data_IF_926111130093
#
_entry.id   IF_926111130093
#
_cell.length_a   1.000
_cell.length_b   1.000
_cell.length_c   1.000
_cell.angle_alpha   90.00
_cell.angle_beta   90.00
_cell.angle_gamma   90.00
#
_symmetry.space_group_name_H-M   'P 1'
#
loop_
_entity.id
_entity.type
_entity.pdbx_description
1 polymer ?
#
# COMPACT_ATOMS: atom_id res chain seq x y z
N UNK A 1 5.79 14.87 4.01
CA UNK A 1 7.40 15.16 4.67
C UNK A 1 8.17 14.36 3.80
N UNK A 2 9.38 14.16 3.15
CA UNK A 2 10.40 13.12 2.76
C UNK A 2 11.45 12.88 3.91
N UNK A 3 11.92 13.95 4.83
CA UNK A 3 12.25 14.05 5.93
C UNK A 3 12.61 12.48 6.36
N UNK A 4 11.60 11.89 7.03
CA UNK A 4 11.94 10.65 7.86
C UNK A 4 12.23 9.88 6.67
N UNK A 5 11.73 9.35 5.80
CA UNK A 5 12.25 8.79 4.26
C UNK A 5 13.54 8.57 3.91
N UNK A 6 13.60 10.00 3.51
CA UNK A 6 15.26 10.44 3.48
C UNK A 6 16.40 9.84 4.38
N UNK A 7 15.46 10.18 5.81
CA UNK A 7 17.09 10.12 6.73
C UNK A 7 17.26 8.47 6.70
N UNK A 8 16.46 7.29 6.43
CA UNK A 8 16.66 6.27 6.74
C UNK A 8 16.19 5.52 5.46
N UNK A 9 16.55 5.41 4.21
CA UNK A 9 16.49 5.17 2.56
C UNK A 9 15.93 3.86 2.68
N UNK A 10 16.43 3.21 4.16
CA UNK A 10 16.38 1.00 4.06
C UNK A 10 14.91 1.07 4.03
N UNK A 11 13.90 2.33 4.65
CA UNK A 11 12.61 2.26 4.87
C UNK A 11 11.87 2.01 3.77
N UNK A 12 12.41 2.30 2.54
CA UNK A 12 11.71 2.56 1.33
C UNK A 12 11.71 0.93 0.99
N UNK A 13 12.27 -0.08 1.33
CA UNK A 13 11.92 -1.55 1.21
C UNK A 13 11.05 -2.55 1.69
N UNK A 14 10.55 -1.71 3.13
CA UNK A 14 9.65 -2.22 4.18
C UNK A 14 8.01 -1.68 2.87
N UNK A 15 8.68 0.25 2.55
CA UNK A 15 6.75 0.30 1.74
C UNK A 15 6.73 -1.34 0.35
N UNK A 16 8.24 -1.41 -0.17
CA UNK A 16 7.77 -2.36 -1.45
C UNK A 16 7.56 -3.35 -0.91
N UNK A 17 7.74 -3.97 0.43
CA UNK A 17 7.06 -5.57 1.01
C UNK A 17 5.87 -4.83 1.19
N UNK A 18 5.05 -4.27 1.76
CA UNK A 18 4.10 -3.91 2.04
C UNK A 18 2.71 -3.96 0.79
N UNK A 19 2.99 -3.30 -0.35
CA UNK A 19 2.48 -3.52 -1.10
C UNK A 19 2.25 -4.94 -1.77
N UNK A 20 2.95 -6.05 -1.15
CA UNK A 20 2.40 -7.74 -1.25
C UNK A 20 0.77 -7.66 -1.03
N UNK A 21 0.11 -6.90 -0.37
CA UNK A 21 -1.10 -6.96 0.05
C UNK A 21 -2.05 -6.75 -0.87
N UNK A 22 -1.30 -6.02 -2.59
CA UNK A 22 -2.49 -5.51 -3.62
C UNK A 22 -2.07 -7.42 -4.06
N UNK A 23 -1.22 -7.72 -4.81
CA UNK A 23 -1.09 -9.09 -5.66
C UNK A 23 -1.65 -9.83 -4.88
N UNK A 24 -1.50 -10.30 -3.43
CA UNK A 24 -2.17 -11.08 -2.69
C UNK A 24 -3.98 -10.82 -2.86
N UNK A 25 -4.16 -9.98 -2.96
CA UNK A 25 -6.14 -9.36 -2.71
C UNK A 25 -6.44 -9.72 -4.33
N UNK A 26 -5.53 -9.64 -5.59
CA UNK A 26 -5.74 -9.93 -6.53
C UNK A 26 -5.69 -11.25 -7.03
N UNK A 27 -4.96 -12.46 -6.27
CA UNK A 27 -4.69 -13.69 -6.44
C UNK A 27 -5.95 -14.07 -5.84
N UNK A 28 -6.53 -13.86 -4.90
CA UNK A 28 -7.65 -13.92 -3.90
C UNK A 28 -8.88 -13.66 -4.65
N UNK A 29 -8.90 -12.69 -5.31
CA UNK A 29 -10.34 -12.80 -6.35
C UNK A 29 -10.19 -13.29 -7.34
N UNK A 30 -9.42 -13.77 -8.06
CA UNK A 30 -8.84 -14.61 -9.13
C UNK A 30 -8.83 -15.96 -9.18
N UNK A 31 -9.07 -16.14 -7.42
CA UNK A 31 -9.33 -17.47 -7.21
C UNK A 31 -10.71 -18.08 -7.04
N UNK A 32 -11.40 -16.61 -6.60
CA UNK A 32 -12.76 -16.99 -6.33
C UNK A 32 -13.35 -16.92 -7.44
N UNK A 33 -12.90 -16.39 -8.63
CA UNK A 33 -13.69 -16.94 -9.91
C UNK A 33 -12.87 -17.98 -10.30
N UNK A 34 -11.86 -18.54 -9.87
CA UNK A 34 -11.42 -19.63 -10.27
C UNK A 34 -12.85 -21.02 -9.79
N UNK A 35 -12.80 -20.93 -8.70
CA UNK A 35 -13.38 -21.79 -7.89
C UNK A 35 -15.00 -21.41 -7.58
N UNK A 36 -15.90 -20.89 -9.23
CA UNK A 36 -17.03 -20.54 -9.30
C UNK A 36 -17.88 -19.83 -8.58
N UNK A 37 -17.17 -19.32 -7.52
CA UNK A 37 -17.98 -18.49 -6.28
C UNK A 37 -18.85 -17.25 -6.56
N UNK A 38 -17.60 -16.56 -7.61
CA UNK A 38 -17.89 -15.00 -7.84
C UNK A 38 -17.29 -15.04 -8.83
N UNK A 39 -17.38 -14.45 -10.16
CA UNK A 39 -17.01 -13.92 -11.47
C UNK A 39 -16.36 -12.91 -11.31
N UNK A 40 -14.57 -12.97 -11.50
CA UNK A 40 -14.62 -11.32 -11.57
C UNK A 40 -12.99 -11.44 -12.77
N UNK A 41 -13.32 -10.98 -13.76
CA UNK A 41 -12.51 -10.50 -14.78
C UNK A 41 -11.13 -9.77 -14.24
N UNK A 42 -9.90 -10.17 -15.07
CA UNK A 42 -8.43 -9.83 -14.65
C UNK A 42 -8.69 -8.46 -14.33
N UNK A 43 -9.25 -7.17 -15.22
CA UNK A 43 -8.94 -6.32 -15.00
C UNK A 43 -10.33 -5.28 -13.31
N UNK A 44 -11.23 -6.23 -13.00
CA UNK A 44 -11.91 -6.53 -12.25
C UNK A 44 -11.32 -6.56 -10.90
N UNK A 45 -10.63 -7.94 -10.79
CA UNK A 45 -9.81 -8.30 -9.69
C UNK A 45 -8.16 -7.62 -9.90
N UNK A 46 -8.33 -7.01 -10.89
CA UNK A 46 -6.81 -5.80 -10.91
C UNK A 46 -7.01 -4.25 -10.01
N UNK A 47 -8.86 -3.96 -9.84
CA UNK A 47 -9.43 -3.04 -9.31
C UNK A 47 -9.41 -3.14 -8.29
N UNK A 48 -9.87 -4.08 -7.45
CA UNK A 48 -10.01 -4.87 -6.28
C UNK A 48 -9.06 -4.47 -5.75
N UNK A 49 -7.55 -5.21 -6.07
CA UNK A 49 -6.02 -5.42 -5.39
C UNK A 49 -5.79 -4.48 -4.71
N UNK A 50 -6.39 -3.05 -5.70
CA UNK A 50 -5.41 -1.82 -5.42
C UNK A 50 -5.66 -1.01 -4.13
N UNK A 51 -7.40 -1.66 -3.20
CA UNK A 51 -7.55 -1.63 -1.64
C UNK A 51 -6.34 -2.13 -0.84
N UNK A 52 -5.97 -3.00 -1.14
CA UNK A 52 -4.31 -3.81 -0.13
C UNK A 52 -3.03 -2.60 -0.20
N UNK A 53 -3.60 -1.72 -1.20
CA UNK A 53 -2.11 -0.49 -1.50
C UNK A 53 -2.74 0.40 0.29
N UNK A 54 -4.09 0.85 0.68
CA UNK A 54 -4.28 1.19 1.82
C UNK A 54 -4.03 3.23 1.08
N UNK A 55 -4.05 3.43 -0.39
CA UNK A 55 -4.24 4.59 -1.06
C UNK A 55 -5.74 4.82 -1.67
N UNK A 56 -6.84 5.46 -1.10
CA UNK A 56 -8.13 5.69 -1.92
C UNK A 56 -7.38 6.52 -3.02
N UNK A 57 -7.02 7.83 -3.66
CA UNK A 57 -7.34 8.42 -4.39
C UNK A 57 -6.45 7.19 -5.79
N UNK A 58 -5.19 6.60 -5.47
CA UNK A 58 -5.14 5.40 -6.49
C UNK A 58 -5.84 4.56 -6.85
N UNK A 59 -6.71 4.11 -6.05
CA UNK A 59 -7.82 3.37 -5.95
C UNK A 59 -8.77 3.55 -6.66
N UNK A 60 -9.48 4.89 -6.43
CA UNK A 60 -10.28 5.68 -7.56
C UNK A 60 -9.92 5.61 -8.77
N UNK A 61 -8.53 6.27 -8.88
CA UNK A 61 -7.91 6.21 -10.44
C UNK A 61 -7.77 4.99 -11.09
N UNK A 62 -7.55 4.12 -10.38
CA UNK A 62 -7.53 2.69 -11.28
C UNK A 62 -8.57 1.91 -11.28
N UNK A 63 -9.43 1.73 -10.67
CA UNK A 63 -11.09 1.19 -10.67
C UNK A 63 -11.99 2.28 -11.69
N UNK A 64 -11.67 3.64 -11.72
CA UNK A 64 -11.78 4.26 -12.94
C UNK A 64 -11.68 4.19 -14.20
N UNK A 65 -10.36 3.47 -14.01
CA UNK A 65 -9.89 3.07 -15.86
C UNK A 65 -10.01 1.77 -16.18
N UNK A 66 -9.83 0.38 -14.92
CA UNK A 66 -10.28 -0.53 -15.33
C UNK A 66 -11.34 -1.29 -14.58
N UNK A 67 -12.18 -0.57 -13.98
CA UNK A 67 -14.39 -1.70 -14.08
C UNK A 67 -14.42 -0.01 -13.23
N UNK A 68 -15.21 0.53 -14.54
CA UNK A 68 -15.78 1.74 -13.68
C UNK A 68 -16.82 1.59 -13.23
N UNK A 69 -17.45 0.20 -12.95
CA UNK A 69 -18.32 -0.47 -12.50
C UNK A 69 -18.83 -0.49 -11.46
N UNK A 70 -17.72 -1.09 -10.55
CA UNK A 70 -17.15 -1.75 -9.24
C UNK A 70 -16.88 -0.19 -8.50
N UNK A 71 -16.48 1.33 -9.27
CA UNK A 71 -16.25 2.33 -8.58
C UNK A 71 -16.60 2.34 -6.92
N UNK A 72 -17.57 2.53 -7.26
CA UNK A 72 -18.65 2.83 -5.57
C UNK A 72 -18.14 2.06 -4.31
N UNK A 73 -18.45 0.52 -4.64
CA UNK A 73 -17.87 -0.45 -3.79
C UNK A 73 -16.58 -0.36 -3.75
N UNK A 74 -15.43 -0.18 -4.30
CA UNK A 74 -14.45 -0.07 -3.89
C UNK A 74 -13.66 0.97 -3.09
N UNK A 75 -14.36 1.95 -3.48
CA UNK A 75 -13.93 3.58 -2.54
C UNK A 75 -14.50 3.73 -1.84
N UNK A 76 -15.86 2.65 -1.50
CA UNK A 76 -16.72 2.51 0.14
C UNK A 76 -15.42 1.47 0.95
N UNK A 77 -15.32 0.59 0.46
CA UNK A 77 -14.24 -0.46 0.89
C UNK A 77 -13.10 0.00 1.36
N UNK A 78 -12.45 0.88 0.36
CA UNK A 78 -11.10 1.60 0.90
C UNK A 78 -10.79 2.70 1.76
N UNK A 79 -12.06 3.57 1.67
CA UNK A 79 -12.10 4.36 2.91
C UNK A 79 -12.42 3.62 4.41
N UNK A 80 -13.33 2.73 4.46
CA UNK A 80 -13.83 1.86 5.16
C UNK A 80 -12.61 1.19 5.93
N UNK A 81 -11.79 0.21 5.50
CA UNK A 81 -10.88 -0.27 5.67
C UNK A 81 -9.61 0.03 6.22
N UNK A 82 -9.26 1.67 5.69
CA UNK A 82 -8.58 2.56 6.14
C UNK A 82 -8.44 2.95 7.10
N UNK A 83 -10.13 3.35 7.85
CA UNK A 83 -10.11 3.62 9.03
C UNK A 83 -10.28 2.68 10.35
N UNK A 84 -10.36 1.44 9.67
CA UNK A 84 -9.95 0.25 10.60
C UNK A 84 -8.63 0.11 10.90
N UNK A 85 -7.76 0.27 10.02
CA UNK A 85 -6.39 0.24 10.42
C UNK A 85 -5.81 0.49 11.92
N UNK A 86 -6.31 0.81 12.81
CA UNK A 86 -6.32 0.95 14.28
C UNK A 86 -6.68 -0.51 15.01
N UNK A 87 -7.46 -1.16 14.09
CA UNK A 87 -8.26 -2.01 14.84
C UNK A 87 -7.64 -3.55 14.16
N UNK A 88 -7.48 -3.31 12.99
CA UNK A 88 -6.80 -4.09 12.38
C UNK A 88 -5.12 -4.71 12.47
N UNK A 89 -4.54 -3.73 12.52
CA UNK A 89 -3.15 -3.32 12.41
C UNK A 89 -2.36 -4.48 13.89
N UNK A 90 -2.88 -3.54 14.66
CA UNK A 90 -2.30 -3.53 16.19
C UNK A 90 -2.47 -5.43 16.49
N UNK A 91 -3.45 -6.36 16.38
CA UNK A 91 -3.64 -7.59 16.92
C UNK A 91 -2.25 -8.12 15.89
N UNK A 92 -2.38 -7.78 14.48
CA UNK A 92 -1.30 -8.39 13.69
C UNK A 92 -0.02 -8.52 14.37
N UNK A 93 0.56 -7.07 14.63
CA UNK A 93 1.76 -6.57 15.50
C UNK A 93 1.91 -8.04 16.64
N UNK A 94 0.92 -7.72 17.08
CA UNK A 94 0.74 -8.90 18.34
C UNK A 94 1.24 -10.38 17.78
N UNK A 95 0.95 -10.47 16.83
CA UNK A 95 0.86 -12.25 16.77
C UNK A 95 1.75 -12.03 16.06
N UNK A 96 2.93 -11.56 15.44
CA UNK A 96 4.14 -11.55 14.98
C UNK A 96 5.02 -11.42 14.84
N UNK A 97 5.01 -10.28 15.65
CA UNK A 97 6.62 -9.63 16.41
C UNK A 97 6.79 -9.92 18.05
N UNK A 98 7.99 -10.14 17.99
CA UNK A 98 8.33 -10.50 19.44
C UNK A 98 8.41 -9.17 20.49
N UNK A 99 8.52 -9.83 21.99
CA UNK A 99 8.92 -8.37 22.46
C UNK A 99 10.02 -7.72 22.85
N UNK A 100 11.11 -8.81 22.15
CA UNK A 100 12.35 -8.19 22.81
C UNK A 100 12.35 -7.33 21.09
N UNK A 101 11.91 -7.21 19.76
CA UNK A 101 12.12 -6.73 18.52
C UNK A 101 11.23 -5.29 19.08
N UNK A 102 9.75 -5.58 19.71
CA UNK A 102 9.33 -4.45 19.84
C UNK A 102 9.73 -3.13 20.86
N UNK A 103 10.72 -3.46 21.86
CA UNK A 103 12.07 -2.79 22.31
C UNK A 103 12.87 -2.45 21.90
N UNK A 104 13.36 -2.28 20.64
CA UNK A 104 14.34 -2.10 20.08
C UNK A 104 14.79 -0.53 19.46
N UNK A 105 15.54 -0.21 20.34
CA UNK A 105 15.77 1.37 20.63
C UNK A 105 15.79 2.08 18.80
N UNK A 106 15.35 3.02 18.31
CA UNK A 106 15.19 3.58 17.14
C UNK A 106 16.27 4.49 17.18
N UNK A 107 17.38 4.52 17.05
CA UNK A 107 17.86 6.04 16.64
C UNK A 107 17.50 7.14 15.97
N UNK A 108 18.12 8.64 16.35
CA UNK A 108 17.61 9.78 15.68
C UNK A 108 17.76 9.62 14.64
N UNK A 109 17.02 10.13 13.93
CA UNK A 109 17.42 10.53 12.43
C UNK A 109 18.25 11.77 11.96
N UNK A 110 18.94 11.32 10.81
CA UNK A 110 20.15 12.28 10.32
C UNK A 110 19.40 13.60 9.64
N UNK A 111 19.67 14.71 9.88
CA UNK A 111 19.32 15.68 9.65
C UNK A 111 19.42 15.65 7.71
N UNK A 112 18.18 16.07 6.98
CA UNK A 112 18.24 15.78 5.79
C UNK A 112 17.87 16.95 5.12
N UNK A 113 18.91 17.49 4.14
CA UNK A 113 19.33 18.81 4.10
C UNK A 113 18.45 19.68 2.57
N UNK A 114 18.23 20.78 2.87
CA UNK A 114 16.81 21.45 1.83
C UNK A 114 17.30 20.78 0.58
N UNK A 115 18.75 20.87 -0.17
CA UNK A 115 18.78 20.22 -1.28
C UNK A 115 18.22 18.61 -1.71
N UNK A 116 18.59 17.97 -0.98
CA UNK A 116 17.82 16.57 -0.79
C UNK A 116 16.33 16.29 -0.94
N UNK A 117 15.61 17.53 0.00
CA UNK A 117 14.36 17.53 -0.21
C UNK A 117 13.71 17.83 -1.59
N UNK A 118 14.54 18.93 -2.23
CA UNK A 118 13.76 18.76 -3.26
C UNK A 118 14.46 18.13 -4.35
N UNK A 119 15.55 17.77 -4.39
CA UNK A 119 15.97 17.04 -5.71
C UNK A 119 15.58 15.54 -5.71
N UNK A 120 14.89 15.24 -4.41
CA UNK A 120 14.61 13.95 -4.46
C UNK A 120 13.13 13.42 -5.63
N UNK A 121 12.13 14.23 -5.46
CA UNK A 121 10.90 14.43 -6.52
C UNK A 121 11.66 13.95 -7.67
N UNK A 122 12.40 14.78 -7.94
CA UNK A 122 12.84 15.11 -9.21
C UNK A 122 13.56 14.17 -10.12
N UNK A 123 14.45 13.33 -9.06
CA UNK A 123 15.33 11.86 -9.39
C UNK A 123 13.54 10.79 -9.45
N UNK A 124 12.92 11.02 -8.79
CA UNK A 124 12.14 9.92 -8.25
C UNK A 124 11.36 9.99 -9.80
N UNK A 125 10.83 11.24 -10.10
CA UNK A 125 9.98 11.19 -11.42
C UNK A 125 11.01 10.76 -12.81
N UNK A 126 11.84 11.50 -12.57
CA UNK A 126 13.09 10.85 -13.88
C UNK A 126 13.22 9.63 -13.72
N UNK A 127 12.96 8.65 -12.44
CA UNK A 127 13.17 7.28 -12.58
C UNK A 127 12.03 6.79 -13.28
N UNK A 128 10.84 7.31 -12.95
CA UNK A 128 9.72 6.72 -13.21
C UNK A 128 9.39 7.06 -14.88
N UNK A 129 9.87 7.93 -15.41
CA UNK A 129 9.98 8.14 -16.79
C UNK A 129 10.67 7.47 -17.66
N UNK A 130 11.78 6.55 -17.03
CA UNK A 130 12.97 5.92 -17.96
C UNK A 130 12.24 4.61 -17.80
#
# INVERSE_FOLDING_TARGET
>A
DFGPLLANPRTLLLGAAAQFGIFATVLGALTLNYFGLIAFTLPQAAAIGIIGGADGPTAIYLSGKLAPELLGAIAVAAYSYMALVPLIQPPIMKALTSETERKIRMVQLRTVSKREKILFPVVLLMLVAL
#
